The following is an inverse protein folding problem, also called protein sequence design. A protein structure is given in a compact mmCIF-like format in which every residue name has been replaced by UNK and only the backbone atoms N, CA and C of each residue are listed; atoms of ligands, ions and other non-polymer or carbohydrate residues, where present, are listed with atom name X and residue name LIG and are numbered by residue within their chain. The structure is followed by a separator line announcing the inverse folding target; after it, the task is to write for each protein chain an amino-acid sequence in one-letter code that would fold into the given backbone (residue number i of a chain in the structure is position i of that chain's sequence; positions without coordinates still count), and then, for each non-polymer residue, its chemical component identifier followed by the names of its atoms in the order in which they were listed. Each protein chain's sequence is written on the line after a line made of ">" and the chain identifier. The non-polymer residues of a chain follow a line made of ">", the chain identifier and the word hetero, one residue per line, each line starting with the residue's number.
data_IF_351198074793
#
_entry.id   IF_351198074793
#
_cell.length_a   1.000
_cell.length_b   1.000
_cell.length_c   1.000
_cell.angle_alpha   90.00
_cell.angle_beta   90.00
_cell.angle_gamma   90.00
#
_symmetry.space_group_name_H-M   'P 1'
#
loop_
_entity.id
_entity.type
_entity.pdbx_description
1 polymer ?
#
# COMPACT_ATOMS: atom_id res chain seq x y z
N UNK A 1 -5.49 6.06 -5.50
CA UNK A 1 -6.33 5.39 -6.06
C UNK A 1 -5.91 3.52 -6.60
N UNK A 2 -6.36 2.98 -6.15
CA UNK A 2 -6.40 1.54 -6.58
C UNK A 2 -7.59 0.85 -7.48
N UNK A 3 -7.01 -0.19 -7.95
CA UNK A 3 -8.08 -1.18 -9.12
C UNK A 3 -8.08 -2.50 -8.41
N UNK A 4 -9.18 -2.84 -7.99
CA UNK A 4 -9.35 -4.08 -7.02
C UNK A 4 -9.80 -5.12 -8.01
N UNK A 5 -9.73 -5.99 -8.74
CA UNK A 5 -10.46 -6.99 -8.94
C UNK A 5 -10.96 -8.10 -8.03
N UNK A 6 -12.17 -9.15 -7.82
CA UNK A 6 -12.24 -9.70 -7.11
C UNK A 6 -13.13 -10.73 -7.93
N UNK A 7 -12.28 -11.97 -8.29
CA UNK A 7 -13.45 -13.41 -8.84
C UNK A 7 -14.06 -13.85 -8.19
N UNK A 8 -15.09 -14.10 -8.03
CA UNK A 8 -15.93 -14.89 -7.06
C UNK A 8 -17.28 -15.74 -7.82
N UNK A 9 -17.93 -16.79 -7.05
CA UNK A 9 -19.36 -17.12 -7.83
C UNK A 9 -20.44 -15.86 -8.36
N UNK A 10 -20.76 -16.08 -9.01
CA UNK A 10 -21.99 -15.37 -9.66
C UNK A 10 -23.52 -14.95 -8.25
N UNK A 11 -23.50 -15.90 -7.26
CA UNK A 11 -24.45 -15.58 -6.45
C UNK A 11 -23.63 -14.12 -5.54
N UNK A 12 -22.12 -14.19 -5.33
CA UNK A 12 -21.89 -12.91 -4.53
C UNK A 12 -21.93 -11.38 -5.12
N UNK A 13 -22.08 -11.17 -6.28
CA UNK A 13 -22.29 -9.70 -7.10
C UNK A 13 -23.32 -8.67 -6.10
N UNK A 14 -24.32 -9.09 -6.06
CA UNK A 14 -25.44 -7.95 -4.99
C UNK A 14 -24.73 -7.95 -4.28
N UNK A 15 -24.50 -8.73 -3.12
CA UNK A 15 -23.45 -8.04 -1.65
C UNK A 15 -22.67 -7.32 -2.45
N UNK A 16 -21.42 -7.84 -2.78
CA UNK A 16 -20.54 -7.25 -3.41
C UNK A 16 -20.77 -5.04 -3.97
N UNK A 17 -21.97 -5.01 -5.00
CA UNK A 17 -22.38 -4.20 -5.13
C UNK A 17 -23.05 -3.13 -4.14
N UNK A 18 -23.71 -3.95 -3.20
CA UNK A 18 -24.38 -3.40 -1.83
C UNK A 18 -23.36 -2.80 -1.01
N UNK A 19 -21.94 -3.55 -0.86
CA UNK A 19 -20.56 -3.11 -0.60
C UNK A 19 -20.52 -1.87 -0.82
N UNK A 20 -20.03 -1.58 -2.39
CA UNK A 20 -19.89 -0.74 -2.97
C UNK A 20 -20.41 0.68 -2.52
N UNK A 21 -21.70 0.71 -2.79
CA UNK A 21 -22.53 1.76 -2.18
C UNK A 21 -22.82 2.17 -1.02
N UNK A 22 -22.36 1.18 0.18
CA UNK A 22 -22.52 1.62 1.34
C UNK A 22 -20.83 2.25 1.79
N UNK A 23 -19.52 1.85 1.30
CA UNK A 23 -18.35 2.35 1.21
C UNK A 23 -18.18 3.52 0.34
N UNK A 24 -19.43 3.85 -0.93
CA UNK A 24 -19.50 4.80 -1.77
C UNK A 24 -18.23 5.06 -2.23
N UNK A 25 -18.34 4.02 -2.73
CA UNK A 25 -16.70 3.39 -4.02
C UNK A 25 -16.91 4.12 -5.42
N UNK A 26 -15.73 4.48 -5.96
CA UNK A 26 -15.52 5.49 -6.89
C UNK A 26 -16.86 4.82 -8.26
N UNK A 27 -16.44 3.78 -8.51
CA UNK A 27 -17.03 2.88 -10.23
C UNK A 27 -16.91 1.40 -9.61
N UNK A 28 -17.86 0.71 -9.40
CA UNK A 28 -18.09 -0.53 -9.14
C UNK A 28 -19.43 -1.07 -10.70
N UNK A 29 -17.91 -2.24 -11.25
CA UNK A 29 -18.58 -2.79 -12.45
C UNK A 29 -18.38 -4.67 -12.17
N UNK A 30 -19.48 -4.89 -12.51
CA UNK A 30 -19.62 -6.51 -12.44
C UNK A 30 -19.23 -7.04 -13.58
N UNK A 31 -18.09 -7.52 -14.42
CA UNK A 31 -18.01 -8.22 -15.49
C UNK A 31 -18.83 -9.33 -16.38
N UNK A 32 -18.37 -9.65 -17.11
CA UNK A 32 -19.52 -11.10 -18.00
C UNK A 32 -19.03 -12.41 -17.04
N UNK A 33 -19.89 -13.19 -16.57
CA UNK A 33 -19.92 -14.40 -16.47
C UNK A 33 -18.50 -15.52 -16.90
N UNK A 34 -17.88 -15.92 -16.89
CA UNK A 34 -17.40 -16.72 -17.50
C UNK A 34 -17.89 -18.12 -17.41
N UNK A 35 -17.41 -18.86 -18.59
CA UNK A 35 -17.79 -20.41 -18.58
C UNK A 35 -18.00 -21.33 -17.18
N UNK A 36 -17.32 -21.18 -16.46
CA UNK A 36 -17.16 -21.41 -14.96
C UNK A 36 -18.17 -21.35 -13.92
N UNK A 37 -19.15 -20.45 -14.26
CA UNK A 37 -20.45 -19.59 -13.59
C UNK A 37 -19.29 -18.47 -12.52
N UNK A 38 -18.25 -18.14 -13.01
CA UNK A 38 -17.40 -17.03 -12.21
C UNK A 38 -17.16 -16.07 -12.59
N UNK A 39 -17.63 -14.74 -11.76
CA UNK A 39 -17.96 -13.36 -12.21
C UNK A 39 -17.07 -12.52 -11.36
N UNK A 40 -15.90 -11.65 -12.60
CA UNK A 40 -14.81 -11.04 -12.25
C UNK A 40 -15.81 -9.53 -11.47
N UNK A 41 -15.73 -8.72 -10.58
CA UNK A 41 -15.68 -7.78 -10.37
C UNK A 41 -15.19 -6.75 -10.28
N UNK A 42 -15.12 -5.45 -10.86
CA UNK A 42 -14.09 -4.61 -10.67
C UNK A 42 -14.55 -3.33 -10.07
N UNK A 43 -13.64 -3.11 -9.27
CA UNK A 43 -14.01 -1.88 -8.30
C UNK A 43 -13.00 -0.67 -8.03
N UNK A 44 -12.95 0.52 -8.26
CA UNK A 44 -12.34 1.61 -8.19
C UNK A 44 -12.14 2.29 -7.12
N UNK A 45 -11.36 2.14 -5.81
CA UNK A 45 -11.06 2.15 -4.77
C UNK A 45 -9.81 3.07 -4.23
N UNK A 46 -10.17 4.85 -3.44
CA UNK A 46 -9.20 5.23 -2.89
C UNK A 46 -8.61 4.96 -2.30
N UNK A 47 -7.46 5.47 -2.13
CA UNK A 47 -6.32 5.28 -1.14
C UNK A 47 -6.47 5.10 0.37
N UNK A 48 -7.39 6.32 0.54
CA UNK A 48 -7.98 5.94 2.02
C UNK A 48 -8.92 5.02 2.22
N UNK A 49 -10.09 4.79 1.24
CA UNK A 49 -10.82 3.67 1.41
C UNK A 49 -10.82 2.20 1.26
N UNK A 50 -9.30 1.96 0.35
CA UNK A 50 -9.12 0.25 0.36
C UNK A 50 -8.84 -0.40 1.58
N UNK A 51 -7.98 0.19 2.43
CA UNK A 51 -8.24 -1.28 4.02
C UNK A 51 -9.50 -1.48 4.59
N UNK A 52 -10.51 -0.44 4.86
CA UNK A 52 -11.78 -0.94 4.93
C UNK A 52 -12.52 -1.72 3.81
N UNK A 53 -12.18 -1.74 2.42
CA UNK A 53 -13.27 -2.09 1.54
C UNK A 53 -12.27 -3.84 1.30
N UNK A 54 -10.98 -3.53 1.56
CA UNK A 54 -10.37 -5.27 1.82
C UNK A 54 -10.91 -5.58 2.71
N UNK A 55 -10.78 -5.30 4.30
CA UNK A 55 -11.22 -5.77 5.20
C UNK A 55 -12.75 -6.42 5.01
N UNK A 56 -14.04 -5.67 4.42
CA UNK A 56 -15.06 -6.27 4.11
C UNK A 56 -15.10 -7.33 3.17
N UNK A 57 -14.15 -7.46 1.98
CA UNK A 57 -14.55 -8.40 1.13
C UNK A 57 -13.67 -9.83 1.44
N UNK A 58 -12.83 -9.47 2.33
CA UNK A 58 -12.43 -10.92 2.89
C UNK A 58 -13.29 -11.10 3.93
N UNK A 59 -14.10 -10.38 4.69
CA UNK A 59 -15.14 -11.14 5.46
C UNK A 59 -16.12 -11.66 4.60
N UNK A 60 -16.95 -11.34 3.61
CA UNK A 60 -17.79 -11.33 2.98
C UNK A 60 -17.20 -12.85 2.14
N UNK A 61 -16.13 -13.35 1.43
CA UNK A 61 -15.64 -13.90 1.07
C UNK A 61 -15.09 -15.30 1.40
N UNK A 62 -15.09 -15.04 3.00
CA UNK A 62 -14.36 -15.93 3.75
C UNK A 62 -15.74 -17.46 3.66
N UNK A 63 -14.60 -18.18 3.66
CA UNK A 63 -15.39 -19.97 3.33
C UNK A 63 -15.86 -19.91 1.71
N UNK A 64 -15.68 -19.25 0.52
CA UNK A 64 -15.86 -19.30 -0.60
C UNK A 64 -14.32 -20.25 -1.82
N UNK A 65 -14.60 -21.54 -2.25
CA UNK A 65 -13.70 -21.62 -3.09
C UNK A 65 -13.45 -21.11 -4.11
N UNK A 66 -12.16 -20.67 -4.64
CA UNK A 66 -12.18 -20.13 -5.59
C UNK A 66 -12.19 -18.55 -6.35
N UNK A 67 -12.45 -18.09 -5.15
CA UNK A 67 -12.51 -16.34 -4.77
C UNK A 67 -11.31 -16.15 -4.63
N UNK A 68 -10.49 -15.17 -5.80
CA UNK A 68 -9.08 -14.01 -6.15
C UNK A 68 -9.11 -12.97 -5.82
N UNK A 69 -8.86 -12.07 -4.96
CA UNK A 69 -8.63 -10.73 -4.67
C UNK A 69 -7.14 -9.67 -5.24
N UNK A 70 -7.30 -9.30 -6.43
CA UNK A 70 -6.09 -8.76 -7.34
C UNK A 70 -6.18 -7.12 -6.84
N UNK A 71 -5.02 -6.92 -6.38
CA UNK A 71 -4.77 -5.17 -6.25
C UNK A 71 -3.91 -4.80 -6.97
N UNK A 72 -3.86 -3.89 -7.98
CA UNK A 72 -3.51 -3.34 -9.21
C UNK A 72 -3.24 -1.86 -8.64
N UNK A 73 -2.37 -1.02 -8.76
CA UNK A 73 -1.71 0.60 -8.67
C UNK A 73 -2.77 0.69 -9.99
N UNK A 74 -3.36 1.83 -9.92
CA UNK A 74 -3.85 2.53 -10.85
C UNK A 74 -2.87 4.27 -10.96
N UNK A 75 -2.39 4.14 -12.26
CA UNK A 75 -1.66 5.26 -12.45
C UNK A 75 -2.41 7.05 -12.78
N UNK A 76 -3.60 7.05 -13.39
CA UNK A 76 -4.46 7.80 -13.93
C UNK A 76 -5.91 7.18 -13.91
N UNK A 77 -6.88 7.73 -13.41
CA UNK A 77 -7.91 7.50 -13.88
C UNK A 77 -8.66 9.14 -14.20
N UNK A 78 -9.51 9.12 -15.06
CA UNK A 78 -10.46 9.69 -16.29
C UNK A 78 -12.14 9.50 -15.96
N UNK A 79 -12.63 10.01 -15.83
CA UNK A 79 -12.61 11.72 -15.10
C UNK A 79 -12.37 11.68 -13.68
N UNK A 80 -11.31 12.78 -13.26
CA UNK A 80 -10.64 12.95 -12.31
C UNK A 80 -11.78 12.74 -10.46
N UNK A 81 -11.86 12.22 -9.58
CA UNK A 81 -12.54 12.43 -9.01
C UNK A 81 -12.39 13.52 -7.97
N UNK A 82 -13.84 14.01 -7.44
CA UNK A 82 -13.53 15.74 -7.23
C UNK A 82 -12.75 15.88 -6.22
N UNK A 83 -12.30 17.39 -5.85
CA UNK A 83 -11.36 17.88 -4.77
C UNK A 83 -10.86 17.86 -3.55
N UNK A 84 -12.07 17.25 -3.12
CA UNK A 84 -12.06 16.75 -1.72
C UNK A 84 -11.36 15.65 -1.40
N UNK A 85 -11.58 14.41 -2.61
CA UNK A 85 -11.28 12.90 -2.36
C UNK A 85 -9.51 12.91 -2.78
N UNK A 86 -9.12 14.38 -3.77
CA UNK A 86 -7.62 14.36 -3.97
C UNK A 86 -7.22 14.63 -2.74
N UNK A 87 -7.57 15.75 -2.01
CA UNK A 87 -6.82 16.21 -0.55
C UNK A 87 -7.04 15.22 0.34
N UNK A 88 -8.11 14.39 0.30
CA UNK A 88 -7.28 13.20 1.16
C UNK A 88 -6.49 12.05 1.27
N UNK A 89 -6.23 11.98 -0.86
CA UNK A 89 -5.48 10.93 -1.07
C UNK A 89 -4.19 11.74 -0.89
N UNK A 90 -4.18 13.04 -1.28
CA UNK A 90 -2.16 13.44 -1.30
C UNK A 90 -2.15 13.26 0.18
N UNK A 91 -2.90 13.83 1.09
CA UNK A 91 -2.72 13.49 2.40
C UNK A 91 -1.98 12.21 2.70
N UNK A 92 -2.78 11.24 2.19
CA UNK A 92 -2.04 9.79 2.38
C UNK A 92 -1.10 9.74 2.06
N UNK A 93 -1.15 10.27 0.55
CA UNK A 93 0.40 10.18 -0.03
C UNK A 93 1.62 10.78 0.70
N UNK A 94 1.30 12.12 0.97
CA UNK A 94 2.76 12.34 1.42
C UNK A 94 3.09 12.27 2.62
N UNK A 95 2.24 11.34 3.44
CA UNK A 95 2.66 10.53 4.41
C UNK A 95 3.84 9.89 4.29
N UNK A 96 3.37 8.72 3.36
CA UNK A 96 4.46 7.75 2.66
C UNK A 96 5.77 8.52 1.93
N UNK A 97 5.45 9.36 1.35
CA UNK A 97 6.17 9.93 1.03
C UNK A 97 7.60 10.80 1.56
N UNK A 98 6.57 11.55 2.67
CA UNK A 98 7.59 12.12 3.64
C UNK A 98 8.39 10.59 4.53
N UNK A 99 7.48 9.85 4.55
CA UNK A 99 8.75 8.86 5.19
C UNK A 99 9.92 8.41 4.36
N UNK A 100 9.55 8.29 3.47
CA UNK A 100 10.38 7.76 1.91
C UNK A 100 11.70 8.95 1.98
N UNK A 101 11.17 9.95 1.83
CA UNK A 101 11.98 11.38 1.82
C UNK A 101 12.99 11.21 2.74
N UNK A 102 12.23 11.09 3.98
CA UNK A 102 12.85 10.84 5.66
C UNK A 102 14.13 9.84 5.77
N UNK A 103 14.06 8.82 5.02
CA UNK A 103 15.24 7.78 4.70
C UNK A 103 15.80 7.74 3.75
N UNK A 104 15.57 8.56 3.04
CA UNK A 104 16.24 8.91 1.92
C UNK A 104 17.58 10.15 2.20
N UNK A 105 16.77 10.89 2.78
CA UNK A 105 17.59 11.62 3.55
C UNK A 105 18.62 11.07 4.64
N UNK A 106 18.42 10.58 5.27
CA UNK A 106 19.35 9.67 6.36
C UNK A 106 20.16 8.81 5.54
N UNK A 107 20.22 8.77 3.97
CA UNK A 107 21.02 7.63 3.77
C UNK A 107 21.78 8.64 2.54
N UNK A 108 21.76 9.81 2.46
CA UNK A 108 22.63 10.58 1.67
C UNK A 108 23.91 10.60 2.21
N UNK A 109 24.79 10.51 1.68
CA UNK A 109 26.51 10.53 2.23
C UNK A 109 27.14 12.37 2.64
N UNK A 110 26.65 12.37 4.15
CA UNK A 110 26.88 13.58 4.44
C UNK A 110 28.24 13.89 4.38
N UNK A 111 29.27 15.30 5.01
CA UNK A 111 30.40 15.40 5.36
C UNK A 111 30.39 15.05 7.08
N UNK A 112 29.58 14.69 8.02
CA UNK A 112 29.08 14.60 9.51
C UNK A 112 29.13 13.26 9.06
N UNK A 113 28.89 12.43 8.36
CA UNK A 113 28.86 11.11 8.44
C UNK A 113 29.76 10.69 7.52
N UNK A 114 30.47 11.40 6.94
CA UNK A 114 32.04 10.70 6.53
C UNK A 114 33.24 10.96 7.76
N UNK A 115 32.98 12.37 8.47
CA UNK A 115 33.90 12.40 9.39
C UNK A 115 33.54 11.37 10.80
N UNK A 116 32.03 11.14 11.16
CA UNK A 116 31.49 10.41 12.00
C UNK A 116 32.68 8.89 11.70
N UNK A 117 32.72 8.26 10.68
CA UNK A 117 32.84 7.09 10.23
C UNK A 117 34.15 6.99 10.58
N UNK A 118 34.78 8.12 10.12
CA UNK A 118 36.55 8.02 10.05
C UNK A 118 36.98 7.94 11.55
N UNK A 119 36.28 9.03 12.35
CA UNK A 119 36.51 8.66 13.68
C UNK A 119 35.97 7.56 14.37
N UNK A 120 35.09 7.19 14.03
CA UNK A 120 34.83 5.57 14.81
C UNK A 120 35.88 4.61 14.31
N UNK A 121 36.27 4.56 12.59
CA UNK A 121 37.39 3.63 12.52
C UNK A 121 38.73 3.96 12.99
N UNK A 122 38.97 5.65 13.55
CA UNK A 122 40.10 5.38 14.35
C UNK A 122 40.24 5.27 16.23
N UNK A 123 39.27 4.94 16.34
CA UNK A 123 39.00 4.44 17.19
C UNK A 123 39.22 3.11 17.57
N UNK A 124 38.16 2.38 16.64
CA UNK A 124 38.19 0.91 16.88
C UNK A 124 39.74 0.62 16.46
N UNK A 125 40.00 0.82 15.82
CA UNK A 125 42.31 0.66 15.59
C UNK A 125 42.74 0.94 16.83
N UNK A 126 42.55 1.65 17.28
CA UNK A 126 43.26 2.07 18.55
C UNK A 126 42.76 1.25 19.35
N UNK A 127 41.49 1.05 20.03
CA UNK A 127 41.07 -0.12 20.57
C UNK A 127 41.50 -1.45 19.96
N UNK A 128 42.14 -1.82 18.91
CA UNK A 128 42.04 -3.03 18.68
C UNK A 128 43.74 -3.10 18.72
N UNK A 129 44.57 -2.37 19.12
CA UNK A 129 45.78 -2.05 18.99
C UNK A 129 46.28 -2.46 20.45
N UNK A 130 45.62 -1.40 21.36
CA UNK A 130 45.53 -1.60 22.60
C UNK A 130 45.13 -2.65 23.16
N UNK A 131 44.43 -3.75 22.27
CA UNK A 131 43.94 -4.93 22.68
C UNK A 131 42.97 -4.73 24.30
N UNK A 132 41.90 -3.37 24.24
CA UNK A 132 41.31 -2.90 24.91
C UNK A 132 40.08 -3.09 24.62
N UNK A 133 38.76 -3.94 24.67
CA UNK A 133 37.57 -3.93 24.55
C UNK A 133 36.86 -2.76 24.89
N UNK A 134 36.94 -2.29 25.66
CA UNK A 134 36.82 -0.87 26.79
C UNK A 134 36.34 0.04 25.36
N UNK A 135 37.14 -0.01 24.83
CA UNK A 135 37.52 1.66 23.62
C UNK A 135 36.63 1.19 22.50
N UNK A 136 36.15 -0.10 22.16
CA UNK A 136 35.26 -0.43 21.14
C UNK A 136 33.96 -0.67 21.31
N UNK A 137 33.91 -0.89 22.54
CA UNK A 137 32.23 -1.06 22.98
C UNK A 137 31.45 0.14 23.45
#
# INVERSE_FOLDING_TARGET
>A
MKYVEVVSAAGCADTICALAEQLQLTDCRVGPAADDDTLALRLLVSDDKLQPTLDALQTLLNGQPATRIAVLPVQIVLPSPDRKAREQEESATAAREALYASVEKNTRLDANYLVLVLLSTAVASIGLIENSVAVVI
#
